data_IF_990502798635
#
_entry.id   IF_990502798635
#
_cell.length_a   1.000
_cell.length_b   1.000
_cell.length_c   1.000
_cell.angle_alpha   90.00
_cell.angle_beta   90.00
_cell.angle_gamma   90.00
#
_symmetry.space_group_name_H-M   'P 1'
#
loop_
_entity.id
_entity.type
_entity.pdbx_description
1 polymer ?
#
# COMPACT_ATOMS: atom_id res chain seq x y z
N UNK A 1 -3.15 -1.82 9.63
CA UNK A 1 -3.38 -0.60 10.64
C UNK A 1 -3.74 0.98 9.69
N UNK A 2 -3.68 0.95 8.52
CA UNK A 2 -4.02 2.16 8.20
C UNK A 2 -4.77 1.63 6.79
N UNK A 3 -5.12 0.69 6.52
CA UNK A 3 -6.05 0.07 5.15
C UNK A 3 -7.65 -0.08 6.40
N UNK A 4 -8.36 0.52 5.36
CA UNK A 4 -9.70 0.02 5.97
C UNK A 4 -10.21 -0.97 6.63
N UNK A 5 -10.10 -1.17 7.84
CA UNK A 5 -10.63 -2.71 8.68
C UNK A 5 -11.92 -2.98 8.45
N UNK A 6 -12.60 -1.78 7.85
CA UNK A 6 -14.01 -1.33 7.93
C UNK A 6 -14.64 -0.65 6.89
N UNK A 7 -15.55 -0.83 6.17
CA UNK A 7 -16.25 0.43 5.46
C UNK A 7 -16.73 1.17 6.30
N UNK A 8 -16.08 2.45 5.95
CA UNK A 8 -17.26 3.67 7.09
C UNK A 8 -18.05 4.71 6.28
N UNK A 9 -18.92 4.89 6.88
CA UNK A 9 -20.26 5.61 6.15
C UNK A 9 -19.59 7.06 6.00
N UNK A 10 -19.30 7.72 4.84
CA UNK A 10 -19.47 8.67 4.29
C UNK A 10 -21.02 9.48 4.49
N UNK A 11 -22.14 9.69 5.58
CA UNK A 11 -23.45 10.38 5.61
C UNK A 11 -22.54 12.14 5.83
N UNK A 12 -23.96 12.76 5.07
CA UNK A 12 -24.11 14.42 4.76
C UNK A 12 -23.78 15.04 6.29
N UNK A 13 -24.31 15.00 7.44
CA UNK A 13 -23.67 14.72 8.75
C UNK A 13 -22.53 14.66 9.23
N UNK A 14 -21.49 13.30 9.14
CA UNK A 14 -20.14 12.92 8.99
C UNK A 14 -19.15 13.47 8.40
N UNK A 15 -19.72 13.94 7.44
CA UNK A 15 -19.27 14.48 6.46
C UNK A 15 -18.48 16.28 6.48
N UNK A 16 -19.66 16.42 7.39
CA UNK A 16 -19.54 18.25 8.00
C UNK A 16 -19.19 18.24 9.08
N UNK A 17 -18.80 16.90 9.88
CA UNK A 17 -18.06 16.80 11.23
C UNK A 17 -16.52 16.85 11.16
N UNK A 18 -16.72 15.76 10.14
CA UNK A 18 -15.15 15.75 9.68
C UNK A 18 -14.37 16.72 8.81
N UNK A 19 -15.25 17.46 8.21
CA UNK A 19 -14.24 18.78 7.76
C UNK A 19 -14.28 19.46 8.68
N UNK A 20 -15.04 20.10 9.69
CA UNK A 20 -15.03 21.11 10.44
C UNK A 20 -13.70 20.51 11.17
N UNK A 21 -13.83 19.32 11.73
CA UNK A 21 -12.59 18.39 12.91
C UNK A 21 -11.19 19.03 12.01
N UNK A 22 -11.19 18.56 10.94
CA UNK A 22 -9.66 18.59 9.82
C UNK A 22 -9.66 19.97 9.73
N UNK A 23 -10.09 20.80 9.56
CA UNK A 23 -10.49 22.39 9.38
C UNK A 23 -10.39 22.12 7.97
N UNK A 24 -10.95 23.60 6.87
CA UNK A 24 -10.76 23.40 5.72
C UNK A 24 -9.22 24.13 5.21
N UNK A 25 -8.31 24.37 5.60
CA UNK A 25 -7.12 24.99 5.16
C UNK A 25 -6.44 23.46 5.26
N UNK A 26 -6.86 22.58 5.88
CA UNK A 26 -6.06 21.12 5.50
C UNK A 26 -6.44 20.42 4.49
N UNK A 27 -8.17 20.40 4.46
CA UNK A 27 -8.86 19.86 3.33
C UNK A 27 -8.92 20.52 2.00
N UNK A 28 -8.19 21.61 1.69
CA UNK A 28 -8.05 22.46 0.90
C UNK A 28 -7.47 22.32 -0.41
N UNK A 29 -6.56 21.41 -0.60
CA UNK A 29 -5.12 21.25 -1.67
C UNK A 29 -6.25 19.81 -1.94
N UNK A 30 -6.73 19.02 -1.19
CA UNK A 30 -7.10 17.91 -1.35
C UNK A 30 -8.58 17.89 -2.62
N UNK A 31 -9.47 19.38 -2.00
CA UNK A 31 -10.11 19.75 -2.44
C UNK A 31 -10.53 20.31 -3.48
N UNK A 32 -9.43 20.65 -4.04
CA UNK A 32 -8.63 21.25 -5.45
C UNK A 32 -8.41 19.69 -6.56
N UNK A 33 -7.61 18.67 -5.55
CA UNK A 33 -7.50 17.54 -6.52
C UNK A 33 -8.77 16.50 -6.22
N UNK A 34 -9.50 16.85 -5.76
CA UNK A 34 -11.15 16.18 -6.09
C UNK A 34 -12.24 16.77 -7.00
N UNK A 35 -11.70 17.87 -7.68
CA UNK A 35 -11.98 18.90 -8.12
C UNK A 35 -13.83 19.23 -7.57
N UNK A 36 -13.96 19.53 -6.21
CA UNK A 36 -14.89 19.92 -4.93
C UNK A 36 -15.41 18.70 -4.84
N UNK A 37 -15.66 17.42 -4.64
CA UNK A 37 -15.81 16.33 -4.26
C UNK A 37 -15.14 15.63 -2.76
N UNK A 38 -15.78 16.43 -1.92
CA UNK A 38 -15.50 15.86 -0.59
C UNK A 38 -15.23 14.33 0.05
N UNK A 39 -16.08 13.64 -0.64
CA UNK A 39 -16.03 12.17 0.20
C UNK A 39 -14.52 11.99 -0.82
N UNK A 40 -13.95 12.45 -2.18
CA UNK A 40 -12.89 11.83 -2.66
C UNK A 40 -12.01 13.05 -1.83
N UNK A 41 -11.78 13.86 -1.65
CA UNK A 41 -10.76 14.59 -1.16
C UNK A 41 -10.59 14.04 0.27
N UNK A 42 -11.43 13.30 1.06
CA UNK A 42 -10.86 12.60 2.54
C UNK A 42 -10.48 11.55 2.51
N UNK A 43 -10.82 10.98 1.21
CA UNK A 43 -10.05 9.07 0.66
C UNK A 43 -8.93 9.95 -0.07
N UNK A 44 -8.48 11.11 -0.45
CA UNK A 44 -7.15 11.41 -0.77
C UNK A 44 -6.39 11.88 0.05
N UNK A 45 -7.09 12.65 1.31
CA UNK A 45 -5.94 12.46 2.46
C UNK A 45 -5.87 11.30 3.46
N UNK A 46 -6.86 10.23 3.27
CA UNK A 46 -6.29 8.91 3.30
C UNK A 46 -5.45 8.24 3.26
N UNK A 47 -5.61 8.26 1.78
CA UNK A 47 -4.44 7.97 1.17
C UNK A 47 -2.97 8.66 1.25
N UNK A 48 -2.94 9.70 1.60
CA UNK A 48 -1.60 10.70 1.96
C UNK A 48 -1.18 10.18 3.03
N UNK A 49 -2.17 9.84 3.99
CA UNK A 49 -1.52 9.49 5.60
C UNK A 49 -1.31 8.23 5.23
N UNK A 50 -1.71 7.06 4.66
CA UNK A 50 -1.30 5.48 4.49
C UNK A 50 0.37 6.11 3.59
N UNK A 51 0.37 6.79 2.54
CA UNK A 51 1.63 6.89 1.95
C UNK A 51 2.93 7.23 2.88
N UNK A 52 2.57 8.66 3.92
CA UNK A 52 3.25 9.09 4.96
C UNK A 52 3.99 7.79 5.86
N UNK A 53 2.52 6.90 6.68
CA UNK A 53 2.98 5.88 6.94
C UNK A 53 3.97 4.84 6.24
N UNK A 54 3.84 4.70 5.17
CA UNK A 54 4.50 3.26 4.09
C UNK A 54 5.75 3.80 4.29
N UNK A 55 6.50 5.35 4.23
CA UNK A 55 6.99 5.79 4.43
C UNK A 55 8.24 5.55 5.19
N UNK A 56 7.37 5.67 6.67
CA UNK A 56 8.16 5.73 8.18
C UNK A 56 9.61 4.58 7.87
N UNK A 57 9.26 3.54 7.37
CA UNK A 57 10.37 2.89 7.25
C UNK A 57 11.36 2.81 6.57
N UNK A 58 11.35 3.24 5.63
CA UNK A 58 12.66 3.42 4.80
C UNK A 58 13.43 4.83 5.20
N UNK A 59 12.55 5.81 5.78
CA UNK A 59 13.31 6.74 6.52
C UNK A 59 13.68 6.65 7.51
N UNK A 60 13.50 5.63 8.89
CA UNK A 60 13.82 5.37 9.67
C UNK A 60 15.07 4.52 9.79
N UNK A 61 15.11 3.63 8.61
CA UNK A 61 16.14 2.69 7.99
C UNK A 61 17.23 3.76 7.50
N UNK A 62 17.14 4.90 6.60
CA UNK A 62 18.12 5.65 6.52
C UNK A 62 18.52 6.57 7.43
N UNK A 63 18.05 7.01 8.48
CA UNK A 63 18.18 7.74 9.85
C UNK A 63 19.23 7.09 10.75
N UNK A 64 19.12 5.69 10.97
CA UNK A 64 19.65 4.90 12.00
C UNK A 64 20.89 4.23 10.98
N UNK A 65 20.82 4.39 9.98
CA UNK A 65 22.20 3.66 8.88
C UNK A 65 22.93 4.51 8.87
N UNK A 66 22.60 6.01 8.58
CA UNK A 66 23.47 7.14 8.22
C UNK A 66 24.33 7.67 9.29
N UNK A 67 22.98 7.76 10.77
CA UNK A 67 23.70 7.65 12.28
C UNK A 67 24.64 7.24 12.48
N UNK A 68 24.73 5.37 12.69
CA UNK A 68 25.53 4.50 13.06
C UNK A 68 26.76 4.57 12.34
N UNK A 69 26.35 4.65 10.59
CA UNK A 69 27.63 4.91 10.00
C UNK A 69 28.85 5.69 10.52
N UNK A 70 27.78 7.14 10.50
CA UNK A 70 28.95 7.97 11.11
C UNK A 70 29.78 8.43 12.46
N UNK A 71 28.32 7.65 13.81
CA UNK A 71 28.74 7.38 14.63
C UNK A 71 30.00 6.04 15.20
N UNK A 72 30.19 5.36 14.09
CA UNK A 72 31.18 4.25 13.92
C UNK A 72 32.32 5.07 13.48
N UNK A 73 32.31 5.56 12.38
CA UNK A 73 33.36 6.46 11.83
C UNK A 73 34.15 7.26 12.90
N UNK A 74 33.47 8.01 13.45
CA UNK A 74 34.02 9.27 14.42
C UNK A 74 34.32 8.65 15.43
N UNK A 75 33.75 7.45 16.18
CA UNK A 75 34.40 6.20 17.66
C UNK A 75 35.98 6.17 17.07
N UNK A 76 35.98 5.49 15.67
CA UNK A 76 37.55 5.04 15.18
C UNK A 76 38.42 5.94 15.15
N UNK A 77 38.16 7.32 15.18
CA UNK A 77 39.18 8.34 15.25
C UNK A 77 39.00 9.05 16.16
N UNK A 78 37.97 9.32 17.20
CA UNK A 78 37.83 10.20 18.10
C UNK A 78 37.67 9.46 19.82
N UNK A 79 37.35 7.83 19.80
CA UNK A 79 36.96 7.45 20.88
C UNK A 79 35.53 7.36 20.81
N UNK A 80 34.59 6.82 21.64
CA UNK A 80 33.50 6.55 21.97
C UNK A 80 33.13 7.40 22.31
N UNK A 81 33.44 8.44 23.33
CA UNK A 81 32.51 9.34 23.79
C UNK A 81 33.00 11.03 22.68
N UNK A 82 33.45 11.09 21.81
CA UNK A 82 33.51 12.13 21.41
C UNK A 82 32.17 12.92 21.14
N UNK A 83 30.62 12.17 21.43
CA UNK A 83 29.68 12.55 21.19
C UNK A 83 29.16 13.74 22.30
N UNK A 84 29.95 13.28 23.66
CA UNK A 84 29.50 14.46 24.86
C UNK A 84 29.88 15.61 24.36
N UNK A 85 31.49 15.60 24.08
CA UNK A 85 32.01 16.67 23.63
C UNK A 85 32.88 16.96 22.22
N UNK A 86 32.34 17.08 21.13
CA UNK A 86 32.59 16.98 19.55
C UNK A 86 33.67 17.52 19.24
N UNK A 87 34.81 16.99 19.15
CA UNK A 87 36.03 17.33 18.54
C UNK A 87 36.81 18.27 17.39
N UNK A 88 35.07 18.95 16.63
CA UNK A 88 35.14 19.53 15.58
C UNK A 88 34.24 20.33 16.35
N UNK A 89 34.17 21.82 15.74
CA UNK A 89 33.22 22.91 16.06
C UNK A 89 31.66 22.81 15.23
N UNK A 90 30.61 22.61 15.61
CA UNK A 90 29.31 22.75 15.76
C UNK A 90 29.13 23.92 15.04
N UNK A 91 28.31 24.46 14.05
CA UNK A 91 27.62 25.08 13.39
C UNK A 91 26.42 25.62 14.74
N UNK A 92 25.55 26.95 15.23
CA UNK A 92 25.04 27.06 16.02
C UNK A 92 23.76 26.32 15.92
N UNK A 93 22.71 25.93 14.63
CA UNK A 93 21.58 25.03 14.44
C UNK A 93 22.44 23.65 14.76
N UNK A 94 23.47 23.20 14.68
CA UNK A 94 23.71 21.85 15.18
C UNK A 94 24.27 22.05 17.11
N UNK A 95 24.77 22.54 17.47
CA UNK A 95 24.71 22.90 18.38
C UNK A 95 23.68 23.00 19.37
N UNK A 96 22.70 23.67 19.21
CA UNK A 96 21.66 23.56 19.77
C UNK A 96 20.67 22.48 19.88
N UNK A 97 20.60 21.29 18.65
CA UNK A 97 20.21 20.32 18.78
C UNK A 97 20.85 19.39 19.56
N UNK A 98 22.06 19.37 19.37
CA UNK A 98 23.07 19.19 20.32
C UNK A 98 23.16 19.41 22.14
N UNK A 99 22.80 20.13 22.76
CA UNK A 99 22.59 20.61 23.61
C UNK A 99 21.29 20.19 23.89
N UNK A 100 19.85 20.33 23.29
CA UNK A 100 18.77 19.82 23.48
C UNK A 100 18.51 18.58 24.01
N UNK A 101 19.31 17.63 22.85
CA UNK A 101 19.62 16.18 23.00
C UNK A 101 20.02 15.84 24.22
N UNK A 102 21.11 16.76 24.98
CA UNK A 102 21.45 16.15 26.17
C UNK A 102 20.63 16.68 27.00
N UNK A 103 20.41 17.78 27.32
CA UNK A 103 18.91 18.22 28.63
C UNK A 103 18.03 17.00 28.57
N UNK A 104 17.68 16.85 27.23
CA UNK A 104 16.48 16.20 27.16
C UNK A 104 16.82 14.46 27.62
N UNK A 105 17.99 13.87 27.26
CA UNK A 105 18.57 12.79 28.70
C UNK A 105 18.78 12.60 29.73
N UNK A 106 19.45 14.24 30.34
CA UNK A 106 19.86 14.01 31.38
C UNK A 106 18.45 14.31 32.36
N UNK A 107 17.45 15.10 32.06
CA UNK A 107 15.87 14.77 32.37
C UNK A 107 15.39 13.47 32.31
N UNK A 108 15.25 12.61 31.13
CA UNK A 108 14.94 10.94 31.33
C UNK A 108 15.74 10.02 31.78
N UNK A 109 16.87 10.39 32.13
CA UNK A 109 17.69 9.11 33.04
C UNK A 109 17.79 9.77 34.43
N UNK A 110 17.40 10.69 35.31
CA UNK A 110 17.22 11.23 36.52
C UNK A 110 18.46 10.90 37.09
N UNK A 111 19.80 11.08 36.76
CA UNK A 111 21.13 11.03 37.48
C UNK A 111 21.82 9.75 37.29
N UNK A 112 21.28 8.82 36.56
CA UNK A 112 21.63 7.59 35.83
C UNK A 112 22.47 7.89 34.71
N UNK A 113 23.54 7.05 34.60
CA UNK A 113 24.91 7.00 33.61
C UNK A 113 24.23 7.15 32.34
N UNK A 114 24.83 8.07 31.97
CA UNK A 114 24.09 8.72 30.36
C UNK A 114 25.60 7.65 28.93
N UNK A 115 24.88 7.44 28.56
CA UNK A 115 26.07 6.37 27.43
C UNK A 115 25.82 6.80 25.68
N UNK A 116 27.19 7.02 25.20
CA UNK A 116 27.53 7.51 23.89
C UNK A 116 26.81 7.10 23.41
N UNK A 117 25.55 6.16 23.04
CA UNK A 117 24.37 5.23 22.48
C UNK A 117 23.24 5.96 23.11
N UNK A 118 22.91 6.57 23.99
CA UNK A 118 21.82 7.30 24.63
C UNK A 118 22.16 8.81 23.80
N UNK A 119 22.77 9.33 23.76
CA UNK A 119 23.08 10.94 22.77
C UNK A 119 23.10 10.64 21.28
N UNK A 120 23.72 9.57 20.58
CA UNK A 120 23.31 9.44 19.58
C UNK A 120 22.07 8.63 18.51
N UNK A 121 21.01 8.13 20.44
CA UNK A 121 19.79 7.67 20.02
C UNK A 121 18.54 8.85 20.01
N UNK A 122 19.08 9.87 20.98
CA UNK A 122 18.51 11.16 20.98
C UNK A 122 18.47 11.95 19.59
N UNK A 123 19.42 12.17 19.27
CA UNK A 123 20.11 13.17 18.00
C UNK A 123 18.77 12.97 16.58
N UNK A 124 18.09 13.27 16.60
CA UNK A 124 17.09 13.28 15.51
C UNK A 124 18.02 13.34 13.78
N UNK A 125 17.24 12.69 13.10
CA UNK A 125 18.24 12.74 11.25
C UNK A 125 18.55 14.33 11.18
N UNK A 126 17.61 15.22 11.56
CA UNK A 126 18.40 16.73 11.22
C UNK A 126 19.29 16.75 11.35
N UNK A 127 19.93 16.78 13.10
CA UNK A 127 21.56 16.79 12.88
C UNK A 127 22.30 16.14 12.19
N UNK A 128 22.06 14.91 12.14
CA UNK A 128 23.10 13.90 11.21
C UNK A 128 23.07 14.75 9.90
N UNK A 129 22.15 14.56 9.05
CA UNK A 129 21.92 15.52 8.42
C UNK A 129 22.74 16.78 8.10
N UNK A 130 23.02 17.68 8.51
CA UNK A 130 23.36 18.65 8.92
C UNK A 130 24.98 19.03 9.12
N UNK A 131 25.20 17.62 9.48
CA UNK A 131 26.69 17.49 9.37
C UNK A 131 27.34 17.60 8.30
N UNK A 132 26.41 16.84 7.10
CA UNK A 132 27.26 17.08 5.76
C UNK A 132 26.97 18.18 5.14
N UNK A 133 26.62 19.17 5.58
CA UNK A 133 26.70 20.58 5.01
C UNK A 133 28.01 21.19 4.86
N UNK A 134 27.87 22.50 3.58
CA UNK A 134 29.38 22.74 3.59
C UNK A 134 29.99 23.39 4.78
N UNK A 135 29.45 23.76 5.29
CA UNK A 135 30.17 25.00 6.52
C UNK A 135 31.14 23.45 7.21
N UNK A 136 30.35 21.84 7.63
CA UNK A 136 31.12 21.24 8.12
C UNK A 136 32.57 20.52 7.03
N UNK A 137 32.57 21.15 5.73
CA UNK A 137 33.71 20.99 5.03
C UNK A 137 35.29 21.13 5.44
N UNK A 138 35.55 21.93 6.40
CA UNK A 138 36.80 22.10 7.21
C UNK A 138 37.23 21.45 7.86
N UNK A 139 36.05 21.45 9.37
CA UNK A 139 35.42 21.26 10.54
C UNK A 139 35.47 19.69 11.07
N UNK A 140 35.40 19.07 10.15
CA UNK A 140 34.73 17.58 10.11
C UNK A 140 35.44 16.86 8.95
N UNK A 141 35.05 17.14 7.40
CA UNK A 141 35.18 16.43 6.53
C UNK A 141 36.04 17.05 5.71
N UNK A 142 36.99 17.58 6.49
CA UNK A 142 38.54 18.07 5.97
C UNK A 142 39.43 16.57 5.22
N UNK A 143 39.74 15.58 6.08
CA UNK A 143 40.27 14.30 5.78
C UNK A 143 38.86 13.68 5.05
N UNK A 144 39.67 13.45 4.03
CA UNK A 144 38.90 12.36 3.07
C UNK A 144 38.74 10.77 3.24
N UNK A 145 39.23 10.32 4.22
CA UNK A 145 39.29 8.95 4.56
C UNK A 145 38.24 8.60 6.01
N UNK A 146 38.15 9.74 6.74
CA UNK A 146 36.66 10.23 7.54
C UNK A 146 35.28 9.83 6.24
N UNK A 147 35.45 10.24 5.33
CA UNK A 147 34.13 10.37 4.73
C UNK A 147 34.13 9.35 4.16
N UNK A 148 35.03 8.53 3.41
CA UNK A 148 34.90 7.45 2.57
C UNK A 148 34.56 5.84 3.69
N UNK A 149 35.09 6.28 5.13
CA UNK A 149 34.74 5.07 6.04
C UNK A 149 33.39 5.24 6.40
N UNK A 150 32.83 5.95 6.03
CA UNK A 150 31.28 6.52 6.33
C UNK A 150 30.13 6.15 4.87
N UNK A 151 31.10 6.33 3.84
CA UNK A 151 30.12 6.23 2.83
C UNK A 151 31.16 5.17 2.05
N UNK A 152 31.71 4.02 2.05
CA UNK A 152 32.60 2.98 1.65
C UNK A 152 31.87 2.92 -0.06
N UNK A 153 30.32 2.75 -0.27
CA UNK A 153 30.16 2.49 -1.53
C UNK A 153 29.87 3.35 -2.29
N UNK A 154 30.42 5.45 -2.14
CA UNK A 154 30.52 6.39 -3.26
C UNK A 154 31.47 6.01 -3.89
N UNK A 155 30.70 6.47 -5.61
CA UNK A 155 31.53 6.02 -6.81
C UNK A 155 31.89 7.23 -6.64
N UNK A 156 33.21 7.06 -7.39
CA UNK A 156 34.54 7.63 -7.67
C UNK A 156 34.45 9.56 -7.78
N UNK A 157 33.49 9.48 -8.88
CA UNK A 157 33.21 10.36 -9.77
C UNK A 157 31.72 11.44 -8.46
N UNK A 158 31.82 11.08 -7.46
CA UNK A 158 30.65 11.63 -6.65
C UNK A 158 32.08 11.94 -5.38
N UNK A 159 31.09 12.91 -4.85
CA UNK A 159 31.46 13.77 -3.55
C UNK A 159 30.42 14.14 -2.55
N UNK A 160 31.23 14.79 -1.51
CA UNK A 160 30.23 15.17 -0.17
C UNK A 160 28.85 15.68 -0.56
N UNK A 161 29.39 16.44 -1.86
CA UNK A 161 28.44 17.59 -1.98
C UNK A 161 26.99 16.76 -2.50
N UNK A 162 26.96 15.47 -3.42
CA UNK A 162 26.04 15.24 -3.88
C UNK A 162 25.40 14.40 -2.95
N UNK A 163 26.24 13.76 -1.86
CA UNK A 163 25.73 13.04 -1.05
C UNK A 163 24.96 13.69 -0.08
N UNK A 164 25.15 15.01 0.32
CA UNK A 164 24.20 16.10 1.12
C UNK A 164 22.97 16.50 0.46
N UNK A 165 22.85 17.01 -0.92
CA UNK A 165 22.29 17.04 -1.55
C UNK A 165 20.84 15.83 -1.91
N UNK A 166 21.29 14.41 -1.49
CA UNK A 166 20.35 13.22 -1.42
C UNK A 166 19.83 13.53 -0.26
N UNK A 167 20.95 13.48 0.80
CA UNK A 167 20.52 13.14 2.42
C UNK A 167 19.55 14.82 2.75
N UNK A 168 19.79 15.62 2.37
CA UNK A 168 18.76 16.67 2.65
C UNK A 168 17.65 16.70 2.25
N UNK A 169 17.58 16.08 0.77
CA UNK A 169 16.25 15.79 -0.20
C UNK A 169 15.10 15.01 0.93
N UNK A 170 16.01 13.82 1.29
CA UNK A 170 15.29 12.60 2.72
C UNK A 170 14.89 13.61 4.02
N UNK A 171 15.55 14.33 4.41
CA UNK A 171 15.24 14.50 5.89
C UNK A 171 14.06 15.78 4.91
N UNK A 172 14.28 16.75 3.81
CA UNK A 172 12.96 17.77 3.77
C UNK A 172 11.87 16.59 3.75
N UNK A 173 12.17 15.46 3.12
CA UNK A 173 10.80 14.56 2.94
C UNK A 173 10.41 13.86 4.47
N UNK A 174 11.55 13.99 5.08
CA UNK A 174 10.76 13.20 6.31
C UNK A 174 10.20 14.08 7.42
N UNK A 175 10.63 15.65 7.03
CA UNK A 175 10.47 16.68 8.06
C UNK A 175 8.56 17.14 7.51
N UNK A 176 8.36 16.79 6.08
CA UNK A 176 7.38 17.24 5.82
C UNK A 176 5.83 16.02 6.34
N UNK A 177 6.71 14.51 6.19
CA UNK A 177 5.74 13.39 6.88
C UNK A 177 5.20 13.83 8.16
N UNK A 178 6.51 14.17 9.00
CA UNK A 178 6.43 14.34 10.34
C UNK A 178 5.41 15.33 11.13
N UNK A 179 5.35 16.91 10.06
CA UNK A 179 4.35 18.34 10.02
C UNK A 179 3.43 17.86 9.55
N UNK A 180 3.24 16.40 9.05
CA UNK A 180 1.30 15.77 8.45
C UNK A 180 1.43 16.47 7.17
N UNK A 181 2.21 17.08 6.54
CA UNK A 181 1.93 17.99 4.99
C UNK A 181 1.51 16.90 4.28
N UNK A 182 1.23 17.07 3.20
CA UNK A 182 0.65 16.69 2.09
C UNK A 182 2.23 16.06 1.03
N UNK A 183 2.23 14.48 0.64
CA UNK A 183 3.12 13.66 -0.39
C UNK A 183 2.52 13.51 -1.57
N UNK A 184 0.93 12.95 -1.43
CA UNK A 184 0.58 12.48 -2.42
C UNK A 184 0.47 12.93 -3.97
N UNK A 185 1.10 14.02 -4.18
CA UNK A 185 1.34 14.83 -5.63
C UNK A 185 3.17 14.44 -6.18
N UNK A 186 3.41 13.81 -5.03
CA UNK A 186 5.05 14.12 -5.12
C UNK A 186 5.37 12.29 -6.42
N UNK A 187 6.53 12.30 -6.94
CA UNK A 187 6.84 11.36 -7.56
C UNK A 187 7.96 10.16 -6.26
N UNK A 188 6.68 9.31 -5.80
CA UNK A 188 7.04 8.21 -4.63
C UNK A 188 7.93 7.45 -4.94
N UNK A 189 8.67 6.95 -6.10
CA UNK A 189 9.40 6.17 -7.03
C UNK A 189 10.68 6.98 -6.96
N UNK A 190 10.68 8.09 -7.32
CA UNK A 190 11.79 9.04 -7.07
C UNK A 190 12.16 8.91 -5.75
N UNK A 191 11.37 9.45 -4.71
CA UNK A 191 11.45 9.62 -3.19
C UNK A 191 12.23 8.64 -2.96
N UNK A 192 11.36 7.24 -2.55
CA UNK A 192 11.99 6.17 -2.53
C UNK A 192 13.39 5.27 -2.89
N UNK A 193 13.68 5.63 -4.18
CA UNK A 193 14.81 5.39 -4.80
C UNK A 193 15.79 6.02 -4.18
N UNK A 194 15.59 7.89 -4.03
CA UNK A 194 16.70 8.39 -3.39
C UNK A 194 17.22 7.97 -1.52
N UNK A 195 15.99 7.81 -1.08
CA UNK A 195 16.69 6.82 0.52
C UNK A 195 17.05 5.50 0.22
N UNK A 196 16.97 4.66 -0.83
CA UNK A 196 17.72 3.71 -1.27
C UNK A 196 19.09 3.95 -1.71
N UNK A 197 19.20 4.65 -2.44
CA UNK A 197 20.65 5.45 -2.84
C UNK A 197 21.37 5.89 -1.43
N UNK A 198 20.76 6.60 -0.81
CA UNK A 198 21.69 7.23 0.10
C UNK A 198 21.89 5.47 1.15
N UNK A 199 21.30 4.89 1.76
CA UNK A 199 21.30 3.45 2.41
C UNK A 199 22.36 2.73 1.50
N UNK A 200 22.32 2.66 0.41
CA UNK A 200 22.86 2.22 -0.93
C UNK A 200 24.69 2.40 -0.92
N UNK A 201 24.82 3.93 -0.55
CA UNK A 201 26.35 4.15 -0.02
C UNK A 201 27.29 3.56 1.41
N UNK A 202 26.14 3.52 2.37
CA UNK A 202 26.53 2.71 3.17
C UNK A 202 26.91 1.28 3.19
N UNK A 203 25.60 0.84 2.55
CA UNK A 203 25.65 -0.66 2.49
C UNK A 203 24.65 -1.25 1.40
N UNK A 204 25.45 -2.21 0.43
CA UNK A 204 24.28 -2.86 -0.30
C UNK A 204 23.20 -3.31 -0.09
N UNK A 205 23.68 -4.08 1.22
CA UNK A 205 22.68 -5.01 2.04
C UNK A 205 21.82 -4.50 2.83
N UNK A 206 21.97 -3.32 3.52
CA UNK A 206 21.21 -1.76 4.16
C UNK A 206 19.87 -2.40 2.83
N UNK A 207 20.37 -1.34 1.65
CA UNK A 207 19.35 -1.17 0.96
C UNK A 207 18.58 -2.32 0.52
N UNK A 208 19.14 -3.47 0.43
CA UNK A 208 17.90 -4.59 -0.51
C UNK A 208 17.20 -4.90 0.25
N UNK A 209 18.01 -4.88 1.76
CA UNK A 209 16.76 -5.28 2.91
C UNK A 209 15.70 -4.43 2.83
N UNK A 210 16.44 -2.99 3.01
CA UNK A 210 14.86 -1.98 2.83
C UNK A 210 13.95 -2.26 2.11
N UNK A 211 14.46 -2.49 0.85
CA UNK A 211 13.98 -2.50 -0.72
C UNK A 211 12.96 -3.29 0.21
N UNK A 212 13.18 -4.44 0.32
CA UNK A 212 12.59 -5.74 0.25
C UNK A 212 10.98 -5.86 1.35
N UNK A 213 11.67 -4.73 2.46
CA UNK A 213 10.54 -4.83 3.10
C UNK A 213 9.98 -3.57 3.39
N UNK A 214 9.94 -2.95 2.39
CA UNK A 214 9.25 -1.61 2.43
C UNK A 214 7.94 -1.58 1.33
N UNK A 215 6.72 -0.96 1.88
CA UNK A 215 5.16 -0.77 1.45
C UNK A 215 5.00 0.17 0.44
N UNK A 216 6.13 1.45 0.25
CA UNK A 216 5.57 2.51 -0.03
C UNK A 216 5.28 2.46 -1.55
N UNK A 217 5.16 1.65 -2.60
CA UNK A 217 5.14 1.40 -3.88
C UNK A 217 4.03 0.54 -3.90
N UNK A 218 3.19 -0.45 -2.78
CA UNK A 218 2.39 -1.16 -2.53
C UNK A 218 0.95 0.56 -2.76
N UNK A 219 1.51 0.78 -1.57
CA UNK A 219 0.43 1.59 -1.30
C UNK A 219 0.27 3.14 -2.42
N UNK A 220 1.43 3.36 -2.99
CA UNK A 220 1.36 4.79 -4.37
C UNK A 220 0.32 3.77 -4.93
N UNK A 221 0.69 3.27 -5.67
CA UNK A 221 -0.13 2.26 -6.53
C UNK A 221 -1.60 1.78 -6.10
N UNK A 222 -2.04 2.48 -5.25
CA UNK A 222 -3.53 1.92 -4.45
C UNK A 222 -3.91 3.13 -4.32
N UNK A 223 -3.89 4.01 -5.20
CA UNK A 223 -4.93 5.30 -4.59
C UNK A 223 -6.56 5.21 -4.80
N UNK A 224 -7.08 5.84 -4.10
CA UNK A 224 -8.72 5.88 -4.18
C UNK A 224 -8.84 5.95 -5.49
N UNK A 225 -10.32 5.61 -5.79
CA UNK A 225 -10.68 5.71 -7.29
C UNK A 225 -11.92 6.90 -7.09
N UNK A 226 -12.51 7.41 -8.36
CA UNK A 226 -13.61 8.46 -8.25
C UNK A 226 -14.70 7.84 -7.89
N UNK A 227 -14.89 6.36 -8.09
CA UNK A 227 -16.14 5.68 -7.69
C UNK A 227 -16.38 4.60 -6.57
N UNK A 228 -15.18 4.46 -5.42
CA UNK A 228 -14.86 3.81 -4.52
C UNK A 228 -14.72 4.31 -3.20
N UNK A 229 -15.72 4.29 -2.15
CA UNK A 229 -15.39 5.02 -0.96
C UNK A 229 -14.35 4.09 -0.43
N UNK A 230 -13.99 2.47 -0.90
CA UNK A 230 -12.51 2.19 -0.43
C UNK A 230 -11.59 1.91 -1.09
N UNK A 231 -10.42 2.21 -0.53
CA UNK A 231 -9.16 2.06 -1.30
C UNK A 231 -8.87 0.66 -2.13
N UNK A 232 -8.02 0.86 -3.15
CA UNK A 232 -7.84 -1.00 -3.37
C UNK A 232 -6.83 -0.34 -4.66
N UNK A 233 -5.78 -1.44 -4.44
CA UNK A 233 -4.94 -1.51 -6.01
C UNK A 233 -5.61 -1.64 -7.15
N UNK A 234 -5.12 -1.08 -8.54
CA UNK A 234 -5.94 -1.51 -9.52
C UNK A 234 -6.36 -2.79 -10.46
N UNK A 235 -6.93 -2.89 -10.41
CA UNK A 235 -7.94 -4.38 -10.83
C UNK A 235 -6.97 -4.77 -12.06
N UNK A 236 -6.12 -4.00 -13.15
CA UNK A 236 -5.12 -4.16 -14.38
C UNK A 236 -3.84 -4.30 -13.20
N UNK A 237 -3.40 -4.09 -12.36
CA UNK A 237 -2.40 -5.20 -11.41
C UNK A 237 -2.76 -6.00 -10.48
N UNK A 238 -3.71 -6.98 -10.33
CA UNK A 238 -4.75 -7.93 -10.04
C UNK A 238 -3.88 -9.48 -10.86
N UNK A 239 -3.79 -10.44 -10.21
CA UNK A 239 -3.09 -11.54 -11.13
C UNK A 239 -4.76 -12.29 -10.91
N UNK A 240 -5.28 -11.75 -12.42
CA UNK A 240 -7.07 -12.15 -12.48
C UNK A 240 -6.04 -13.57 -13.42
N UNK A 241 -7.39 -14.48 -13.07
CA UNK A 241 -7.31 -15.89 -13.98
C UNK A 241 -8.06 -15.20 -14.80
N UNK A 242 -7.85 -16.51 -15.97
CA UNK A 242 -9.42 -16.20 -17.30
C UNK A 242 -10.27 -17.37 -17.10
N UNK A 243 -11.34 -16.58 -17.13
CA UNK A 243 -12.48 -17.58 -16.16
C UNK A 243 -12.41 -18.80 -17.14
N UNK A 244 -13.17 -20.26 -16.75
CA UNK A 244 -13.33 -21.59 -17.53
C UNK A 244 -14.06 -21.43 -18.15
N UNK A 245 -14.74 -21.25 -19.27
CA UNK A 245 -15.59 -21.35 -20.13
C UNK A 245 -15.98 -22.73 -20.83
N UNK A 246 -17.64 -22.88 -20.37
CA UNK A 246 -18.24 -23.95 -21.11
C UNK A 246 -19.70 -23.53 -21.72
N UNK A 247 -19.91 -24.77 -22.49
CA UNK A 247 -21.01 -24.64 -23.48
C UNK A 247 -22.01 -24.79 -22.58
N UNK A 248 -23.48 -24.58 -22.89
CA UNK A 248 -24.54 -24.05 -22.60
C UNK A 248 -25.57 -25.77 -22.56
N UNK A 249 -24.73 -26.48 -23.61
CA UNK A 249 -25.43 -28.02 -24.24
C UNK A 249 -24.20 -28.89 -23.41
N UNK A 250 -22.99 -28.34 -22.73
CA UNK A 250 -22.59 -29.78 -21.90
C UNK A 250 -23.57 -30.45 -20.71
N UNK A 251 -23.13 -31.36 -20.62
CA UNK A 251 -23.74 -32.05 -19.23
C UNK A 251 -23.62 -32.02 -18.48
N UNK A 252 -23.96 -32.05 -16.73
CA UNK A 252 -23.74 -31.52 -15.89
C UNK A 252 -22.81 -32.60 -15.03
N UNK A 253 -22.25 -33.52 -15.43
CA UNK A 253 -21.46 -34.61 -15.18
C UNK A 253 -20.11 -33.84 -15.94
N UNK A 254 -20.01 -33.18 -17.36
CA UNK A 254 -19.04 -32.41 -17.38
C UNK A 254 -18.52 -30.93 -16.60
N UNK A 255 -19.75 -30.51 -16.55
CA UNK A 255 -20.12 -29.03 -15.74
C UNK A 255 -19.64 -29.34 -14.38
N UNK A 256 -19.54 -30.51 -13.44
CA UNK A 256 -19.25 -30.66 -12.58
C UNK A 256 -17.90 -31.16 -12.24
N UNK A 257 -17.42 -31.57 -12.79
CA UNK A 257 -16.25 -32.06 -13.83
C UNK A 257 -14.77 -30.80 -13.73
N UNK A 258 -15.22 -29.89 -14.34
CA UNK A 258 -14.77 -28.48 -14.82
C UNK A 258 -15.10 -27.66 -13.66
N UNK A 259 -16.05 -27.39 -12.87
CA UNK A 259 -16.26 -26.60 -11.85
C UNK A 259 -15.36 -27.00 -10.91
N UNK A 260 -14.99 -28.10 -10.68
CA UNK A 260 -13.71 -28.93 -9.44
C UNK A 260 -12.67 -28.12 -9.53
N UNK A 261 -11.93 -28.26 -10.97
CA UNK A 261 -10.84 -27.41 -11.33
C UNK A 261 -10.54 -25.91 -11.05
N UNK A 262 -11.79 -25.64 -11.45
CA UNK A 262 -11.89 -24.13 -11.99
C UNK A 262 -11.13 -23.43 -10.88
N UNK A 263 -10.89 -22.14 -10.96
CA UNK A 263 -10.21 -21.17 -10.44
C UNK A 263 -10.16 -19.96 -10.53
N UNK A 264 -11.45 -18.96 -10.32
CA UNK A 264 -12.22 -19.16 -9.14
C UNK A 264 -13.71 -20.77 -9.78
N UNK A 265 -14.08 -21.08 -8.51
CA UNK A 265 -15.12 -22.13 -8.76
C UNK A 265 -16.37 -22.00 -9.45
N UNK A 266 -16.12 -20.90 -10.70
CA UNK A 266 -17.51 -20.49 -11.27
C UNK A 266 -16.93 -20.81 -12.91
N UNK A 267 -18.09 -21.58 -13.78
CA UNK A 267 -17.60 -21.60 -15.06
C UNK A 267 -18.63 -19.94 -15.88
N UNK A 268 -18.18 -19.50 -16.80
CA UNK A 268 -18.72 -18.90 -17.83
C UNK A 268 -19.40 -19.44 -19.05
N UNK A 269 -20.71 -18.85 -19.53
CA UNK A 269 -21.47 -19.63 -20.36
C UNK A 269 -21.53 -18.33 -21.63
N UNK A 270 -20.86 -18.67 -22.57
CA UNK A 270 -21.09 -17.01 -23.78
C UNK A 270 -22.91 -17.51 -24.11
N UNK A 271 -23.67 -16.37 -23.80
CA UNK A 271 -25.02 -15.88 -24.26
C UNK A 271 -25.14 -15.80 -25.82
N UNK A 272 -25.69 -16.87 -26.55
CA UNK A 272 -25.91 -16.42 -27.80
C UNK A 272 -26.62 -15.53 -28.49
N UNK A 273 -25.94 -14.73 -29.36
CA UNK A 273 -26.48 -13.51 -29.56
C UNK A 273 -26.66 -12.08 -28.89
N UNK A 274 -25.99 -12.14 -27.63
CA UNK A 274 -26.45 -11.14 -26.80
C UNK A 274 -24.55 -10.72 -26.06
N UNK A 275 -24.29 -9.59 -25.77
CA UNK A 275 -23.31 -9.13 -25.10
C UNK A 275 -23.37 -9.42 -23.72
N UNK A 276 -22.87 -10.44 -23.89
CA UNK A 276 -23.26 -11.37 -22.05
C UNK A 276 -22.62 -12.73 -21.78
N UNK A 277 -22.56 -12.62 -20.49
CA UNK A 277 -22.32 -13.95 -19.96
C UNK A 277 -23.01 -14.22 -18.77
N UNK A 278 -23.26 -15.53 -18.76
CA UNK A 278 -24.20 -16.71 -17.86
C UNK A 278 -23.11 -17.73 -16.86
N UNK A 279 -23.43 -17.47 -15.65
CA UNK A 279 -22.35 -18.23 -15.13
C UNK A 279 -23.28 -19.76 -14.21
N UNK A 280 -21.99 -20.83 -14.10
CA UNK A 280 -22.66 -21.86 -13.08
C UNK A 280 -21.85 -21.65 -12.18
N UNK A 281 -21.80 -22.60 -11.01
CA UNK A 281 -21.18 -22.82 -9.89
C UNK A 281 -21.69 -24.17 -9.14
N UNK A 282 -21.03 -24.98 -8.73
CA UNK A 282 -21.01 -26.24 -7.79
C UNK A 282 -22.50 -25.88 -6.85
N UNK A 283 -22.80 -24.95 -6.60
CA UNK A 283 -23.94 -24.32 -5.68
C UNK A 283 -25.33 -24.36 -6.92
N UNK A 284 -25.28 -23.66 -8.00
CA UNK A 284 -26.41 -23.31 -8.35
C UNK A 284 -26.59 -25.15 -9.10
N UNK A 285 -25.09 -25.42 -9.81
CA UNK A 285 -25.86 -27.34 -10.16
C UNK A 285 -26.42 -28.08 -8.55
N UNK A 286 -26.34 -27.69 -7.64
CA UNK A 286 -26.75 -28.50 -6.31
C UNK A 286 -27.90 -27.73 -6.13
N UNK A 287 -28.62 -26.74 -6.45
CA UNK A 287 -29.35 -26.19 -6.17
C UNK A 287 -30.54 -26.74 -7.22
N UNK A 288 -30.03 -26.58 -8.54
CA UNK A 288 -31.16 -27.39 -9.47
C UNK A 288 -31.44 -28.71 -9.00
N UNK A 289 -30.64 -30.01 -8.87
CA UNK A 289 -30.65 -31.24 -8.81
C UNK A 289 -31.62 -31.11 -7.56
N UNK A 290 -31.36 -30.57 -6.06
CA UNK A 290 -32.35 -30.65 -5.23
C UNK A 290 -33.59 -30.52 -5.70
N UNK A 291 -34.23 -29.33 -6.40
CA UNK A 291 -35.45 -29.16 -7.38
C UNK A 291 -35.66 -30.12 -7.66
N UNK A 292 -34.53 -30.72 -8.48
CA UNK A 292 -35.40 -32.20 -9.33
C UNK A 292 -35.16 -33.29 -8.99
N UNK A 293 -34.36 -33.84 -7.78
CA UNK A 293 -34.66 -34.71 -6.96
C UNK A 293 -35.99 -34.79 -6.30
N UNK A 294 -36.83 -33.42 -5.87
CA UNK A 294 -38.16 -33.42 -5.61
C UNK A 294 -38.96 -33.59 -6.10
N UNK A 295 -38.66 -33.27 -7.74
CA UNK A 295 -39.49 -33.72 -8.47
C UNK A 295 -39.49 -35.72 -9.38
N UNK A 296 -38.45 -35.95 -9.19
CA UNK A 296 -38.47 -37.12 -9.24
C UNK A 296 -38.77 -38.34 -8.74
N UNK A 297 -38.75 -37.46 -7.21
CA UNK A 297 -39.39 -39.06 -5.94
C UNK A 297 -39.93 -39.06 -6.72
N UNK A 298 -41.37 -39.05 -7.74
CA UNK A 298 -42.70 -40.06 -7.91
C UNK A 298 -42.15 -40.90 -8.78
N UNK A 299 -41.13 -40.63 -9.91
CA UNK A 299 -41.00 -41.63 -11.39
C UNK A 299 -40.00 -42.76 -11.48
N UNK A 300 -38.65 -41.71 -10.85
CA UNK A 300 -37.28 -42.47 -11.04
C UNK A 300 -36.34 -43.23 -9.22
N UNK A 301 -37.64 -42.92 -8.16
CA UNK A 301 -37.21 -42.78 -6.72
C UNK A 301 -35.85 -42.12 -6.63
N UNK A 302 -35.72 -40.80 -7.27
CA UNK A 302 -35.10 -39.62 -6.56
C UNK A 302 -33.26 -40.14 -6.98
N UNK A 303 -33.52 -40.53 -8.42
CA UNK A 303 -32.26 -41.46 -9.01
C UNK A 303 -32.11 -40.22 -9.89
N UNK A 304 -31.10 -39.69 -10.62
CA UNK A 304 -30.92 -38.70 -11.35
C UNK A 304 -29.67 -39.01 -12.31
N UNK A 305 -30.00 -38.85 -13.47
CA UNK A 305 -28.42 -39.08 -14.43
C UNK A 305 -28.01 -37.57 -14.83
N UNK A 306 -26.86 -37.34 -14.72
CA UNK A 306 -26.47 -35.96 -14.77
C UNK A 306 -25.94 -35.83 -16.60
N UNK A 307 -25.94 -37.10 -17.12
CA UNK A 307 -25.83 -37.18 -18.29
C UNK A 307 -27.14 -36.38 -19.40
N UNK A 308 -28.18 -36.63 -18.98
CA UNK A 308 -29.22 -36.47 -19.49
C UNK A 308 -30.24 -34.43 -18.92
N UNK A 309 -28.83 -34.05 -18.26
CA UNK A 309 -29.10 -32.68 -17.94
C UNK A 309 -28.16 -32.01 -18.44
N UNK A 310 -28.47 -30.60 -18.76
CA UNK A 310 -27.74 -29.51 -19.58
C UNK A 310 -26.94 -28.48 -18.41
N UNK A 311 -25.89 -27.86 -18.99
CA UNK A 311 -26.12 -26.33 -18.27
C UNK A 311 -26.55 -25.67 -18.60
N UNK A 312 -27.70 -25.22 -19.75
CA UNK A 312 -29.09 -24.44 -19.68
C UNK A 312 -30.24 -25.31 -18.72
N UNK A 313 -30.06 -25.99 -18.30
CA UNK A 313 -31.33 -26.31 -17.49
C UNK A 313 -30.95 -25.87 -16.48
N UNK A 314 -29.58 -25.80 -15.90
CA UNK A 314 -29.21 -25.10 -14.10
C UNK A 314 -29.86 -23.89 -14.37
N UNK A 315 -29.10 -22.86 -15.88
CA UNK A 315 -29.86 -21.89 -16.18
C UNK A 315 -30.87 -20.64 -15.91
N UNK A 316 -31.86 -22.01 -16.46
CA UNK A 316 -32.94 -21.58 -16.25
C UNK A 316 -33.71 -21.88 -14.95
N UNK A 317 -33.10 -22.23 -14.34
CA UNK A 317 -33.72 -22.43 -12.83
C UNK A 317 -32.62 -22.05 -11.55
N UNK A 318 -31.72 -21.45 -11.78
CA UNK A 318 -30.81 -20.89 -10.61
C UNK A 318 -29.84 -19.81 -11.70
N UNK A 319 -30.10 -18.30 -11.61
CA UNK A 319 -29.20 -17.72 -12.13
C UNK A 319 -28.41 -16.85 -11.03
N UNK A 320 -27.04 -16.71 -11.32
CA UNK A 320 -26.12 -15.83 -10.84
C UNK A 320 -26.36 -14.79 -11.05
N UNK A 321 -26.00 -13.74 -10.14
CA UNK A 321 -25.87 -11.91 -11.07
C UNK A 321 -24.47 -11.61 -11.03
N UNK A 322 -24.29 -11.49 -12.25
CA UNK A 322 -23.03 -11.26 -12.78
C UNK A 322 -23.29 -9.34 -12.91
N UNK A 323 -21.92 -8.78 -12.46
CA UNK A 323 -21.85 -7.15 -12.82
C UNK A 323 -20.34 -7.05 -13.75
N UNK A 324 -20.31 -6.38 -14.56
CA UNK A 324 -19.08 -5.83 -15.01
C UNK A 324 -18.72 -4.76 -14.29
N UNK A 325 -17.09 -4.77 -14.25
CA UNK A 325 -16.49 -3.64 -13.50
C UNK A 325 -15.16 -3.43 -14.48
N UNK A 326 -14.66 -2.46 -14.51
CA UNK A 326 -14.02 -1.69 -15.85
C UNK A 326 -12.57 -2.38 -14.99
N UNK A 327 -11.65 -2.89 -15.96
CA UNK A 327 -10.40 -3.20 -15.41
C UNK A 327 -9.45 -2.11 -14.87
N UNK A 328 -9.59 -0.81 -15.26
CA UNK A 328 -8.95 0.04 -14.84
C UNK A 328 -9.82 0.98 -13.14
N UNK A 329 -10.69 0.04 -12.98
CA UNK A 329 -11.20 0.07 -11.17
C UNK A 329 -9.85 -0.27 -10.36
N UNK A 330 -10.36 -0.45 -9.15
CA UNK A 330 -9.78 -1.00 -8.08
C UNK A 330 -10.17 -2.30 -7.11
N UNK A 331 -9.30 -2.96 -6.45
CA UNK A 331 -10.17 -3.64 -5.84
C UNK A 331 -11.14 -3.33 -4.68
N UNK A 332 -11.23 -1.82 -4.38
CA UNK A 332 -11.78 -1.09 -3.09
C UNK A 332 -12.85 -1.25 -4.20
N UNK A 333 -13.24 -0.83 -5.77
CA UNK A 333 -14.43 -0.42 -6.35
C UNK A 333 -14.99 -1.67 -6.51
N UNK A 334 -14.09 -2.64 -6.48
CA UNK A 334 -14.74 -4.26 -6.46
C UNK A 334 -15.55 -4.55 -5.50
N UNK A 335 -14.82 -4.44 -4.03
CA UNK A 335 -15.46 -4.27 -2.47
C UNK A 335 -16.41 -3.76 -2.34
N UNK A 336 -16.84 -2.72 -2.79
CA UNK A 336 -18.10 -1.84 -2.98
C UNK A 336 -19.27 -2.35 -3.56
N UNK A 337 -19.11 -2.97 -4.76
CA UNK A 337 -19.71 -3.56 -5.65
C UNK A 337 -20.12 -4.44 -4.83
N UNK A 338 -19.18 -5.77 -3.96
CA UNK A 338 -20.00 -6.96 -3.29
C UNK A 338 -20.74 -6.80 -2.43
N UNK A 339 -20.34 -5.38 -1.33
CA UNK A 339 -21.23 -5.13 -0.43
C UNK A 339 -21.63 -3.56 -0.54
N UNK A 340 -22.62 -3.26 -1.17
CA UNK A 340 -23.15 -2.05 -1.02
C UNK A 340 -23.92 -1.40 -0.19
N UNK A 341 -23.27 -0.02 0.10
CA UNK A 341 -24.20 0.68 1.01
C UNK A 341 -25.47 1.01 1.25
N UNK A 342 -26.01 1.12 0.36
CA UNK A 342 -27.58 1.18 0.20
C UNK A 342 -28.52 -0.09 0.69
N UNK A 343 -29.19 -0.02 1.37
CA UNK A 343 -30.57 -0.93 1.33
C UNK A 343 -31.23 -1.61 0.41
N UNK A 344 -31.52 -2.26 -0.31
CA UNK A 344 -31.91 -2.92 -1.63
C UNK A 344 -31.45 -3.02 -2.44
N UNK A 345 -29.83 -2.52 -2.51
CA UNK A 345 -29.40 -2.91 -3.55
C UNK A 345 -28.59 -4.60 -4.39
N UNK A 346 -28.85 -5.16 -4.83
CA UNK A 346 -28.59 -6.24 -5.53
C UNK A 346 -27.06 -6.18 -6.08
N UNK A 347 -26.74 -7.46 -4.76
CA UNK A 347 -25.55 -7.68 -4.37
C UNK A 347 -25.16 -8.91 -5.69
N UNK A 348 -23.82 -8.81 -6.68
CA UNK A 348 -23.52 -9.50 -7.83
C UNK A 348 -22.88 -10.51 -6.89
N UNK A 349 -22.79 -11.90 -7.28
CA UNK A 349 -22.16 -13.13 -7.19
C UNK A 349 -20.65 -12.54 -7.86
N UNK A 350 -20.71 -12.49 -8.98
CA UNK A 350 -19.24 -12.59 -9.09
C UNK A 350 -19.40 -10.64 -10.16
N UNK A 351 -18.07 -10.39 -10.05
CA UNK A 351 -17.63 -9.39 -11.12
C UNK A 351 -16.63 -9.96 -12.58
N UNK A 352 -17.03 -9.56 -13.61
CA UNK A 352 -16.28 -9.40 -15.00
C UNK A 352 -15.70 -8.71 -14.91
N UNK A 353 -14.72 -8.91 -14.96
CA UNK A 353 -13.73 -7.75 -15.04
C UNK A 353 -13.20 -7.42 -16.63
N UNK A 354 -13.76 -6.44 -17.26
CA UNK A 354 -13.95 -5.84 -18.60
C UNK A 354 -12.58 -4.96 -19.03
N UNK A 355 -12.39 -4.47 -19.87
CA UNK A 355 -11.72 -3.12 -20.93
C UNK A 355 -11.86 -3.60 -21.92
N UNK A 356 -12.58 -1.90 -22.35
CA UNK A 356 -13.16 -2.27 -23.74
C UNK A 356 -13.71 -3.17 -24.41
N UNK A 357 -14.56 -3.84 -23.85
CA UNK A 357 -15.31 -5.10 -24.22
C UNK A 357 -15.11 -6.54 -24.14
N UNK A 358 -13.70 -6.52 -23.99
CA UNK A 358 -12.82 -7.78 -23.90
C UNK A 358 -12.84 -8.20 -22.31
N UNK A 359 -13.31 -9.51 -21.81
CA UNK A 359 -13.41 -10.46 -20.84
C UNK A 359 -11.86 -10.53 -20.04
N UNK A 360 -11.36 -9.88 -19.00
CA UNK A 360 -9.68 -10.11 -19.13
C UNK A 360 -9.91 -10.93 -17.62
N UNK A 361 -10.89 -11.51 -16.89
CA UNK A 361 -10.91 -12.14 -15.80
C UNK A 361 -12.25 -12.22 -15.07
N UNK A 362 -12.17 -12.83 -13.63
CA UNK A 362 -13.39 -12.78 -12.61
C UNK A 362 -13.36 -13.04 -11.27
N UNK A 363 -13.83 -12.38 -10.93
CA UNK A 363 -13.53 -11.98 -9.00
C UNK A 363 -15.33 -12.73 -8.47
N UNK A 364 -14.70 -13.32 -7.73
CA UNK A 364 -16.21 -13.83 -6.73
C UNK A 364 -16.10 -13.25 -5.73
N UNK A 365 -17.19 -13.31 -4.88
CA UNK A 365 -16.98 -12.58 -3.41
C UNK A 365 -16.20 -13.66 -2.82
N UNK A 366 -15.30 -12.48 -1.59
CA UNK A 366 -14.22 -13.16 -0.89
C UNK A 366 -15.18 -14.10 0.22
N UNK A 367 -14.69 -15.14 0.39
CA UNK A 367 -15.52 -16.23 1.43
C UNK A 367 -14.74 -16.04 3.26
N UNK A 368 -14.03 -15.41 3.09
CA UNK A 368 -13.78 -14.61 4.56
C UNK A 368 -13.42 -13.41 4.67
N UNK A 369 -14.98 -12.96 5.92
CA UNK A 369 -14.78 -11.37 6.39
C UNK A 369 -13.35 -12.20 6.99
N UNK A 370 -12.52 -11.45 7.06
CA UNK A 370 -11.03 -10.55 7.53
C UNK A 370 -11.38 -10.09 8.98
#
# INVERSE_FOLDING_TARGET
MAESQEIYPYSAESLERLTEGLTAARLARYMVSANGDRNRALQLYLWNARLSKAFLFPLQACEVFTRNAMHKAFSERWGQDWVFDPPFALNEHSKRSHVKALDQLARRKKGAAISPDDVVATLNFDFWSNLLRADYQEALWSDRSLFAKVFPNLPKDHGRGQVQFEVAAVNALRNRIAHHEPISAQDHGKALNRILDVIGLISRDYRDWTRAHCTVMGVAKSPPSIHSAVPGRPLAQANLRSPTMISSEASLLEALTSVASARPGLLLVRIPDAPGYAAVSAQSISGYLAKHIAAAQADTGGLIDLGDHTVEDVLTTVSLVLQEVDRRATTGDAMALFYPSQKGTARPDALLVVEDGVLHGLLTRPDARF
#
